data_IF_342230273038
#
_entry.id   IF_342230273038
#
_cell.length_a   1.000
_cell.length_b   1.000
_cell.length_c   1.000
_cell.angle_alpha   90.00
_cell.angle_beta   90.00
_cell.angle_gamma   90.00
#
_symmetry.space_group_name_H-M   'P 1'
#
loop_
_entity.id
_entity.type
_entity.pdbx_description
1 polymer ?
#
# COMPACT_ATOMS: atom_id res chain seq x y z
N UNK A 1 -6.68 1.97 -19.86
CA UNK A 1 -6.23 0.44 -19.19
C UNK A 1 -5.19 1.07 -18.30
N UNK A 2 -5.98 0.35 -17.47
CA UNK A 2 -5.20 0.81 -15.71
C UNK A 2 -5.02 1.80 -15.21
N UNK A 3 -6.45 2.37 -15.49
CA UNK A 3 -7.15 3.86 -14.81
C UNK A 3 -7.25 2.90 -13.26
N UNK A 4 -7.04 4.44 -12.10
CA UNK A 4 -7.44 3.75 -10.86
C UNK A 4 -8.51 3.00 -10.63
N UNK A 5 -10.35 3.23 -11.69
CA UNK A 5 -11.16 2.55 -11.13
C UNK A 5 -11.15 1.09 -11.93
N UNK A 6 -9.98 0.55 -12.62
CA UNK A 6 -9.94 -0.62 -12.77
C UNK A 6 -9.44 -1.56 -11.86
N UNK A 7 -8.88 -0.98 -9.93
CA UNK A 7 -8.38 -1.45 -9.29
C UNK A 7 -8.88 -0.91 -8.06
N UNK A 8 -9.22 0.33 -7.85
CA UNK A 8 -10.36 0.78 -7.07
C UNK A 8 -10.90 0.95 -6.85
N UNK A 9 -11.89 1.70 -5.57
CA UNK A 9 -12.86 2.30 -5.59
C UNK A 9 -12.55 3.41 -4.61
N UNK A 10 -12.76 4.28 -5.54
CA UNK A 10 -12.34 5.87 -4.94
C UNK A 10 -13.11 6.67 -4.53
N UNK A 11 -14.66 5.64 -3.84
CA UNK A 11 -15.36 6.36 -3.80
C UNK A 11 -15.03 6.27 -1.74
N UNK A 12 -14.40 5.22 -1.46
CA UNK A 12 -14.38 5.25 0.22
C UNK A 12 -12.56 5.42 0.16
N UNK A 13 -12.34 6.49 -0.52
CA UNK A 13 -11.08 7.26 -0.38
C UNK A 13 -10.48 8.79 0.45
N UNK A 14 -10.60 9.16 1.09
CA UNK A 14 -10.43 10.60 2.26
C UNK A 14 -9.89 11.15 1.32
N UNK A 15 -8.65 10.78 -0.04
CA UNK A 15 -7.79 11.18 -0.73
C UNK A 15 -8.15 10.91 -1.72
N UNK A 16 -9.22 10.67 -2.37
CA UNK A 16 -9.58 10.51 -3.71
C UNK A 16 -9.30 11.44 -4.77
N UNK A 17 -9.46 12.90 -4.69
CA UNK A 17 -8.64 13.90 -5.22
C UNK A 17 -7.18 14.22 -5.93
N UNK A 18 -6.37 13.11 -5.35
CA UNK A 18 -4.37 12.63 -5.36
C UNK A 18 -4.69 11.94 -6.71
N UNK A 19 -5.58 11.17 -7.05
CA UNK A 19 -6.15 10.50 -8.18
C UNK A 19 -6.55 11.44 -9.18
N UNK A 20 -7.06 12.22 -8.77
CA UNK A 20 -7.55 12.97 -10.31
C UNK A 20 -6.29 13.72 -11.37
N UNK A 21 -6.76 13.62 -12.55
CA UNK A 21 -5.16 13.23 -14.12
C UNK A 21 -4.23 12.27 -13.87
N UNK A 22 -4.71 11.34 -13.27
CA UNK A 22 -3.81 10.16 -13.42
C UNK A 22 -4.19 9.53 -14.55
N UNK A 23 -3.35 9.38 -15.48
CA UNK A 23 -3.51 8.76 -16.38
C UNK A 23 -3.42 7.29 -16.00
N UNK A 24 -2.73 6.54 -15.22
CA UNK A 24 -2.05 5.32 -15.07
C UNK A 24 -2.29 5.26 -13.28
N UNK A 25 -2.91 4.55 -12.71
CA UNK A 25 -3.19 4.28 -11.16
C UNK A 25 -1.98 4.64 -10.30
N UNK A 26 -0.65 4.47 -10.94
CA UNK A 26 0.55 4.41 -10.37
C UNK A 26 1.48 5.87 -10.37
N UNK A 27 0.06 6.64 -11.67
CA UNK A 27 1.02 7.87 -11.48
C UNK A 27 0.91 9.01 -10.13
N UNK A 28 -0.15 8.38 -9.52
CA UNK A 28 -0.29 9.20 -8.14
C UNK A 28 0.72 8.78 -7.38
N UNK A 29 1.77 8.22 -7.50
CA UNK A 29 2.85 8.17 -6.39
C UNK A 29 3.77 9.00 -7.04
N UNK A 30 4.04 9.61 -8.13
CA UNK A 30 4.73 10.57 -8.36
C UNK A 30 4.10 11.96 -7.81
N UNK A 31 2.81 11.98 -7.69
CA UNK A 31 1.68 13.36 -7.04
C UNK A 31 2.17 13.55 -5.21
N UNK A 32 2.38 12.18 -4.87
CA UNK A 32 2.05 12.18 -3.32
C UNK A 32 3.23 13.16 -2.58
N UNK A 33 4.23 13.03 -2.57
CA UNK A 33 5.33 14.45 -2.39
C UNK A 33 4.68 16.04 -1.88
N UNK A 34 3.97 16.04 -3.58
CA UNK A 34 3.88 17.42 -3.88
C UNK A 34 2.41 17.43 -2.94
N UNK A 35 1.24 16.47 -3.14
CA UNK A 35 0.38 16.60 -1.80
C UNK A 35 0.12 16.84 -0.97
N UNK A 36 1.64 16.44 -0.04
CA UNK A 36 1.88 16.34 1.33
C UNK A 36 2.05 18.08 1.82
N UNK A 37 3.24 18.33 0.31
CA UNK A 37 3.36 20.10 0.56
C UNK A 37 2.17 20.85 0.54
N UNK A 38 1.62 20.14 -0.43
CA UNK A 38 0.31 21.48 -0.68
C UNK A 38 -1.15 21.07 0.22
N UNK A 39 -1.04 20.17 0.77
CA UNK A 39 -2.43 19.84 1.45
C UNK A 39 -2.66 20.22 2.85
N UNK A 40 -3.43 21.23 3.76
CA UNK A 40 -3.55 21.20 4.96
C UNK A 40 -4.09 19.58 5.56
N UNK A 41 -3.75 18.92 6.22
CA UNK A 41 -4.76 17.58 6.98
C UNK A 41 -5.17 17.88 8.31
N UNK A 42 -5.40 19.31 8.49
CA UNK A 42 -5.96 19.60 9.92
C UNK A 42 -5.30 19.12 10.99
N UNK A 43 -5.90 18.81 12.65
CA UNK A 43 -5.27 17.82 13.59
C UNK A 43 -5.17 17.04 13.96
N UNK A 44 -4.24 16.28 14.62
CA UNK A 44 -4.93 14.68 14.79
C UNK A 44 -6.33 14.75 16.04
N UNK A 45 -6.76 13.80 15.67
CA UNK A 45 -7.94 13.28 16.20
C UNK A 45 -7.51 12.87 18.18
N UNK A 46 -8.90 12.04 18.82
CA UNK A 46 -8.28 11.75 20.12
C UNK A 46 -7.88 9.93 19.51
N UNK A 47 -6.45 9.92 19.51
CA UNK A 47 -5.76 8.75 19.43
C UNK A 47 -4.86 7.90 20.85
N UNK A 48 -5.18 7.24 20.93
CA UNK A 48 -4.44 6.22 22.29
C UNK A 48 -2.57 6.00 21.91
N UNK A 49 -1.73 6.20 22.64
CA UNK A 49 -0.53 5.29 22.49
C UNK A 49 -0.38 4.53 24.13
N UNK A 50 -0.50 3.29 23.70
CA UNK A 50 -0.09 2.37 24.47
C UNK A 50 1.41 2.13 24.76
N UNK A 51 1.85 2.65 25.87
CA UNK A 51 3.41 3.01 26.04
C UNK A 51 4.02 3.83 25.59
N UNK A 52 5.06 3.86 24.84
CA UNK A 52 6.21 5.34 24.12
C UNK A 52 5.83 5.29 22.86
N UNK A 53 5.85 5.04 22.17
CA UNK A 53 5.79 5.11 20.62
C UNK A 53 6.54 6.20 20.08
N UNK A 54 7.48 6.30 18.83
CA UNK A 54 8.07 7.54 18.71
C UNK A 54 7.34 7.82 17.81
N UNK A 55 6.27 9.11 17.55
CA UNK A 55 5.43 10.01 16.54
C UNK A 55 6.33 11.14 16.29
N UNK A 56 6.73 11.31 15.15
CA UNK A 56 7.64 12.56 14.71
C UNK A 56 6.52 14.00 14.29
N UNK A 57 7.24 14.82 14.34
CA UNK A 57 6.31 16.42 13.99
C UNK A 57 5.90 16.12 12.71
N UNK A 58 4.65 16.18 12.29
CA UNK A 58 3.84 16.13 10.78
C UNK A 58 3.26 15.10 10.64
N UNK A 59 2.82 14.13 11.66
CA UNK A 59 1.80 13.26 11.75
C UNK A 59 0.95 13.37 12.18
N UNK A 60 -0.32 13.03 11.48
CA UNK A 60 -1.74 13.39 11.95
C UNK A 60 -2.54 11.99 12.14
N UNK A 61 -2.73 11.72 13.00
CA UNK A 61 -3.62 10.50 13.48
C UNK A 61 -5.33 10.50 13.65
N UNK A 62 -5.75 9.77 13.41
CA UNK A 62 -7.16 10.06 13.33
C UNK A 62 -7.80 9.19 14.41
N UNK A 63 -9.13 9.57 14.55
CA UNK A 63 -9.84 9.29 16.62
C UNK A 63 -9.80 7.72 16.53
N UNK A 64 -9.15 7.31 17.70
CA UNK A 64 -10.33 5.94 18.03
C UNK A 64 -9.02 5.11 17.39
N UNK A 65 -7.37 5.93 17.13
CA UNK A 65 -6.28 4.59 16.60
C UNK A 65 -5.82 4.40 17.47
N UNK A 66 -4.82 2.87 18.10
CA UNK A 66 -4.29 2.95 18.99
C UNK A 66 -2.46 2.86 18.27
N UNK A 67 -2.12 2.75 18.63
CA UNK A 67 -0.06 2.80 18.52
C UNK A 67 0.36 2.42 19.54
N UNK A 68 1.01 1.33 19.53
CA UNK A 68 1.61 0.33 20.39
C UNK A 68 3.48 0.83 20.76
N UNK A 69 3.40 0.50 21.86
CA UNK A 69 4.72 0.52 22.42
C UNK A 69 6.02 -0.03 21.39
N UNK A 70 7.34 0.66 20.70
CA UNK A 70 8.08 0.56 20.00
C UNK A 70 7.31 0.23 18.38
N UNK A 71 6.18 1.13 18.05
CA UNK A 71 6.08 1.48 16.75
C UNK A 71 6.72 2.87 16.61
N UNK A 72 7.28 3.30 15.64
CA UNK A 72 7.87 4.62 14.68
C UNK A 72 7.40 4.93 13.81
N UNK A 73 6.85 6.38 13.85
CA UNK A 73 6.03 7.26 12.85
C UNK A 73 6.94 8.24 12.52
N UNK A 74 7.36 7.98 11.48
CA UNK A 74 7.92 9.25 10.70
C UNK A 74 6.98 10.23 10.15
N UNK A 75 7.49 11.34 9.87
CA UNK A 75 6.34 12.77 9.42
C UNK A 75 7.39 12.99 7.78
N UNK A 76 6.42 13.44 6.65
CA UNK A 76 4.64 13.40 6.72
C UNK A 76 3.91 12.57 6.33
N UNK A 77 3.18 11.96 7.37
CA UNK A 77 2.18 10.77 7.51
C UNK A 77 0.83 11.24 8.00
N UNK A 78 -0.29 10.68 7.19
CA UNK A 78 -1.30 10.24 7.98
C UNK A 78 -2.04 9.20 7.63
N UNK A 79 -2.28 9.14 9.03
CA UNK A 79 -3.06 7.90 9.33
C UNK A 79 -4.66 7.44 10.17
N UNK A 80 -5.53 6.89 9.75
CA UNK A 80 -6.96 7.21 9.42
C UNK A 80 -7.56 7.01 11.22
N UNK A 81 -8.88 6.65 10.63
CA UNK A 81 -9.61 6.79 12.18
C UNK A 81 -9.57 5.17 12.44
N UNK A 82 -9.49 4.80 14.02
CA UNK A 82 -10.11 3.03 14.39
C UNK A 82 -8.61 2.22 13.94
N UNK A 83 -7.53 2.93 13.45
CA UNK A 83 -6.01 2.15 12.88
C UNK A 83 -5.68 1.20 14.02
N UNK A 84 -4.76 0.24 14.06
CA UNK A 84 -4.21 -0.53 15.05
C UNK A 84 -2.52 -0.56 14.19
N UNK A 85 -1.85 0.64 15.01
CA UNK A 85 -0.21 0.85 14.89
C UNK A 85 0.70 0.03 15.91
N UNK A 86 0.67 -1.72 15.40
CA UNK A 86 1.16 -2.19 16.52
C UNK A 86 2.64 -2.59 16.78
N UNK A 87 3.06 -2.96 18.05
CA UNK A 87 4.63 -3.26 18.08
C UNK A 87 5.63 -3.38 16.93
N UNK A 88 6.37 -2.44 17.21
CA UNK A 88 7.70 -2.68 16.05
C UNK A 88 7.30 -2.14 14.43
N UNK A 89 5.65 -1.58 14.74
CA UNK A 89 5.65 -0.97 12.88
C UNK A 89 6.96 0.40 12.71
N UNK A 90 7.25 0.12 11.28
CA UNK A 90 8.50 1.50 11.06
C UNK A 90 7.48 2.10 10.29
N UNK A 91 6.85 3.01 10.31
CA UNK A 91 6.10 4.18 9.17
C UNK A 91 7.03 4.89 9.06
N UNK A 92 7.41 5.36 7.42
CA UNK A 92 8.19 6.04 6.99
C UNK A 92 7.81 7.41 6.38
N UNK A 93 8.12 8.81 5.34
CA UNK A 93 7.53 9.58 5.10
C UNK A 93 6.80 9.75 3.86
N UNK A 94 6.06 9.82 3.57
CA UNK A 94 4.82 10.42 2.57
C UNK A 94 4.15 9.03 2.63
N UNK A 95 3.13 8.83 4.30
CA UNK A 95 2.22 7.71 3.92
C UNK A 95 1.14 8.63 4.08
N UNK A 96 -0.05 7.59 2.67
CA UNK A 96 -1.50 7.47 3.54
C UNK A 96 -1.87 6.40 4.20
N UNK A 97 -2.76 6.67 5.31
CA UNK A 97 -3.37 5.36 5.57
C UNK A 97 -4.89 5.80 6.03
N UNK A 98 -5.58 4.88 5.07
CA UNK A 98 -7.21 4.96 5.72
C UNK A 98 -7.77 4.79 7.00
N UNK A 99 -8.59 4.53 6.80
CA UNK A 99 -9.82 4.09 8.49
C UNK A 99 -9.25 2.77 8.80
N UNK A 100 -9.76 2.43 9.51
CA UNK A 100 -9.91 0.60 10.40
C UNK A 100 -8.39 -0.08 9.61
N UNK A 101 -7.57 0.63 9.45
CA UNK A 101 -6.26 -0.34 8.96
C UNK A 101 -5.54 -0.73 10.12
N UNK A 102 -4.93 -2.22 9.78
CA UNK A 102 -3.88 -2.58 10.37
C UNK A 102 -2.49 -2.62 9.72
N UNK A 103 -1.19 -1.72 10.54
CA UNK A 103 0.11 -1.80 10.45
C UNK A 103 0.66 -2.25 11.42
N UNK A 104 1.06 -3.65 11.19
CA UNK A 104 1.44 -4.99 12.50
C UNK A 104 2.74 -5.00 13.03
N UNK A 105 3.40 -6.03 13.77
CA UNK A 105 4.31 -5.99 14.08
C UNK A 105 5.85 -5.95 13.01
N UNK A 106 6.39 -5.54 13.17
CA UNK A 106 7.54 -5.46 12.48
C UNK A 106 7.50 -5.42 10.57
N UNK A 107 6.31 -4.32 10.54
CA UNK A 107 5.94 -4.17 9.17
C UNK A 107 6.93 -2.58 9.17
N UNK A 108 7.37 -2.76 7.66
CA UNK A 108 7.85 -1.27 7.44
C UNK A 108 6.68 -0.52 5.76
N UNK A 109 6.70 0.44 6.52
CA UNK A 109 4.95 1.51 5.27
C UNK A 109 6.25 2.82 5.02
N UNK A 110 6.23 2.74 3.59
CA UNK A 110 7.29 4.36 2.99
C UNK A 110 6.56 4.57 1.43
N UNK A 111 6.16 5.88 1.48
CA UNK A 111 6.42 6.67 0.34
C UNK A 111 4.53 5.77 -0.80
N UNK A 112 3.62 5.49 0.26
CA UNK A 112 2.90 4.44 -0.12
C UNK A 112 1.49 5.34 0.59
N UNK A 113 -0.02 4.44 -0.32
CA UNK A 113 -1.23 4.51 0.22
C UNK A 113 -1.97 3.75 0.08
N UNK A 114 -2.79 3.38 1.45
CA UNK A 114 -3.37 2.32 1.99
C UNK A 114 -4.89 3.06 1.84
N UNK A 115 -5.63 2.27 1.33
CA UNK A 115 -7.56 2.45 1.59
C UNK A 115 -7.89 1.97 2.86
N UNK A 116 -9.25 2.45 3.22
CA UNK A 116 -9.94 1.92 4.07
C UNK A 116 -9.85 0.13 4.41
N UNK A 117 -9.59 -0.27 5.95
CA UNK A 117 -9.38 -1.81 6.40
C UNK A 117 -8.14 -2.50 5.57
N UNK A 118 -7.66 -1.97 4.85
CA UNK A 118 -5.92 -2.46 4.82
C UNK A 118 -5.19 -3.28 6.26
N UNK A 119 -4.75 -4.28 5.75
CA UNK A 119 -4.38 -5.28 6.59
C UNK A 119 -2.82 -5.71 6.45
N UNK A 120 -1.69 -4.99 7.23
CA UNK A 120 -0.38 -5.50 7.01
C UNK A 120 0.29 -6.21 8.38
N UNK A 121 -0.45 -7.02 8.74
CA UNK A 121 -0.06 -7.63 10.07
C UNK A 121 1.29 -7.78 10.46
N UNK A 122 1.93 -8.62 10.01
CA UNK A 122 3.48 -8.99 10.37
C UNK A 122 4.61 -9.23 8.94
N UNK A 123 5.59 -8.78 9.57
CA UNK A 123 6.75 -8.47 9.19
C UNK A 123 6.79 -8.68 7.29
N UNK A 124 5.81 -7.57 6.89
CA UNK A 124 5.44 -6.50 5.65
C UNK A 124 6.68 -5.85 5.60
N UNK A 125 7.01 -5.67 4.16
CA UNK A 125 7.67 -4.62 3.25
C UNK A 125 6.39 -4.19 2.26
N UNK A 126 5.99 -2.95 2.64
CA UNK A 126 5.52 -1.93 1.79
C UNK A 126 6.27 -0.67 1.37
N UNK A 127 6.79 -0.72 0.45
CA UNK A 127 7.58 0.59 -0.30
C UNK A 127 6.87 1.03 -2.01
N UNK A 128 6.66 2.18 -1.75
CA UNK A 128 6.53 2.91 -2.77
C UNK A 128 4.71 2.28 -3.81
N UNK A 129 3.76 2.14 -3.15
CA UNK A 129 3.35 1.03 -3.43
C UNK A 129 1.40 1.84 -3.35
N UNK A 130 0.66 0.74 -3.74
CA UNK A 130 -0.75 0.94 -3.43
C UNK A 130 -1.51 0.25 -3.00
N UNK A 131 -2.36 -0.24 -1.77
CA UNK A 131 -3.27 -1.39 -1.28
C UNK A 131 -4.61 -0.14 -1.39
N UNK A 132 -5.61 -1.03 -2.18
CA UNK A 132 -6.89 -0.93 -2.08
C UNK A 132 -7.65 -0.99 -1.08
N UNK A 133 -8.78 -0.94 -0.79
CA UNK A 133 -9.24 -1.27 0.34
C UNK A 133 -10.19 -2.80 0.62
N UNK A 134 -9.34 -3.10 2.10
CA UNK A 134 -9.36 -4.25 2.80
C UNK A 134 -8.43 -5.84 1.52
N UNK A 135 -7.53 -4.67 1.25
CA UNK A 135 -6.39 -5.68 0.77
C UNK A 135 -5.58 -6.66 2.18
N UNK A 136 -5.33 -7.40 1.81
CA UNK A 136 -4.21 -8.20 2.82
C UNK A 136 -3.56 -8.70 2.31
N UNK A 137 -2.49 -8.75 3.32
CA UNK A 137 -1.05 -9.32 2.93
C UNK A 137 -0.87 -9.76 4.33
N UNK A 138 -0.61 -11.10 4.10
CA UNK A 138 -0.40 -12.36 5.14
C UNK A 138 1.60 -12.05 5.38
N UNK A 139 1.73 -12.86 6.72
CA UNK A 139 2.96 -12.63 6.95
C UNK A 139 4.50 -12.96 6.04
N UNK A 140 5.02 -11.59 6.32
CA UNK A 140 6.51 -11.95 5.47
C UNK A 140 6.37 -11.32 4.06
N UNK A 141 4.97 -10.71 3.51
CA UNK A 141 4.94 -10.09 2.23
C UNK A 141 5.77 -9.51 1.97
N UNK A 142 6.49 -9.62 1.21
CA UNK A 142 7.41 -8.05 0.40
C UNK A 142 7.04 -7.29 -1.37
N UNK A 143 6.44 -6.48 -0.56
CA UNK A 143 6.40 -5.30 -2.04
C UNK A 143 7.62 -4.79 -2.93
N UNK A 144 8.22 -5.25 -3.48
CA UNK A 144 9.52 -4.95 -3.86
C UNK A 144 9.51 -4.06 -4.41
N UNK A 145 10.41 -2.84 -4.09
CA UNK A 145 10.28 -1.66 -5.46
C UNK A 145 10.83 -0.97 -5.95
N UNK A 146 11.79 -1.54 -5.81
CA UNK A 146 13.60 -1.62 -6.91
C UNK A 146 13.79 -2.47 -7.37
N UNK A 147 14.27 -2.17 -8.79
CA UNK A 147 15.08 -3.44 -9.98
C UNK A 147 16.70 -3.34 -9.09
N UNK A 148 17.49 -4.68 -9.37
CA UNK A 148 18.63 -4.86 -9.35
C UNK A 148 19.69 -4.04 -10.11
N UNK A 149 18.85 -3.67 -11.50
CA UNK A 149 19.68 -2.55 -12.16
C UNK A 149 18.75 -0.94 -11.63
N UNK A 150 19.26 0.31 -11.25
CA UNK A 150 19.16 1.26 -11.74
C UNK A 150 18.69 1.69 -12.97
N UNK A 151 17.12 0.90 -13.52
CA UNK A 151 16.41 1.30 -14.67
C UNK A 151 14.51 1.90 -14.11
N UNK A 152 14.17 2.84 -15.03
CA UNK A 152 12.85 2.55 -14.59
C UNK A 152 12.04 1.53 -14.77
N UNK A 153 10.64 1.37 -13.63
CA UNK A 153 10.09 0.39 -13.47
C UNK A 153 9.26 0.27 -15.06
N UNK A 154 9.18 -1.22 -15.38
CA UNK A 154 8.21 -1.14 -16.52
C UNK A 154 7.13 -2.16 -15.71
N UNK A 155 6.09 -1.68 -16.07
CA UNK A 155 4.38 -2.63 -16.27
C UNK A 155 4.77 -4.05 -16.74
N UNK A 156 4.21 -5.18 -16.97
CA UNK A 156 4.35 -5.72 -18.24
C UNK A 156 2.70 -6.23 -18.20
N UNK A 157 2.56 -6.56 -18.86
CA UNK A 157 1.12 -6.98 -19.18
C UNK A 157 0.98 -7.35 -21.28
N UNK A 158 0.68 -8.80 -21.01
CA UNK A 158 0.20 -9.57 -22.38
C UNK A 158 1.33 -9.44 -23.33
N UNK A 159 2.84 -9.85 -22.85
CA UNK A 159 3.73 -9.30 -23.57
C UNK A 159 4.29 -7.53 -23.46
N UNK A 160 3.70 -6.72 -23.83
CA UNK A 160 3.93 -5.45 -23.51
C UNK A 160 4.47 -5.08 -22.33
N UNK A 161 5.50 -3.97 -22.48
CA UNK A 161 6.31 -3.18 -21.30
C UNK A 161 5.23 -1.86 -21.31
N UNK A 162 5.07 -1.21 -20.42
CA UNK A 162 4.49 -0.15 -20.29
C UNK A 162 5.64 0.42 -19.17
N UNK A 163 6.31 1.97 -19.76
CA UNK A 163 6.94 2.60 -18.74
C UNK A 163 6.36 3.69 -17.80
N UNK A 164 6.71 3.38 -16.74
CA UNK A 164 5.99 4.22 -15.37
C UNK A 164 6.19 5.55 -15.24
N UNK A 165 7.93 5.83 -15.31
CA UNK A 165 8.79 7.29 -15.38
C UNK A 165 9.03 6.91 -14.15
N UNK A 166 8.97 5.99 -13.25
CA UNK A 166 9.30 5.43 -11.69
C UNK A 166 10.07 4.85 -11.46
N UNK A 167 11.20 6.01 -10.66
CA UNK A 167 12.80 4.47 -10.51
C UNK A 167 12.38 3.63 -9.23
N UNK A 168 10.80 3.82 -8.67
CA UNK A 168 11.01 3.38 -7.22
C UNK A 168 9.28 2.98 -7.75
N UNK A 169 8.68 1.62 -7.74
CA UNK A 169 7.17 1.09 -7.63
C UNK A 169 7.06 -0.05 -7.09
N UNK A 170 6.63 -0.38 -6.11
CA UNK A 170 6.41 -1.82 -5.64
C UNK A 170 5.39 -2.43 -6.31
N UNK A 171 3.77 -2.28 -6.30
CA UNK A 171 2.96 -2.58 -6.32
C UNK A 171 1.74 -2.21 -6.58
N UNK A 172 0.60 -2.10 -7.44
CA UNK A 172 -0.89 -1.78 -7.14
C UNK A 172 -1.70 -3.15 -6.44
N UNK A 173 -2.31 -3.00 -5.27
CA UNK A 173 -2.64 -4.38 -4.38
C UNK A 173 -4.32 -3.79 -4.96
N UNK A 174 -5.34 -4.67 -5.53
CA UNK A 174 -6.68 -4.03 -5.60
C UNK A 174 -7.59 -4.08 -4.41
N UNK A 175 -8.85 -3.62 -4.60
CA UNK A 175 -9.94 -3.85 -3.32
C UNK A 175 -10.04 -5.49 -3.53
N UNK A 176 -9.93 -5.99 -2.11
CA UNK A 176 -9.98 -6.71 -1.20
C UNK A 176 -9.39 -8.15 -1.92
N UNK A 177 -8.57 -7.71 -2.41
CA UNK A 177 -6.89 -8.75 -2.69
C UNK A 177 -6.60 -9.10 -1.64
N UNK A 178 -6.18 -10.78 -1.51
CA UNK A 178 -5.20 -11.21 -0.29
C UNK A 178 -3.60 -11.89 -1.26
N UNK A 179 -2.76 -11.81 -0.31
CA UNK A 179 -1.45 -12.01 -0.88
C UNK A 179 -1.04 -12.70 0.12
N UNK A 180 -0.69 -14.47 0.10
CA UNK A 180 -0.66 -15.37 0.91
C UNK A 180 1.19 -14.84 1.39
N UNK A 181 1.29 -15.64 2.88
CA UNK A 181 2.28 -15.12 3.74
C UNK A 181 3.65 -15.39 2.55
N UNK A 182 4.49 -14.62 2.98
CA UNK A 182 6.00 -15.06 1.94
C UNK A 182 6.14 -14.88 0.70
N UNK A 183 4.89 -14.14 -0.12
CA UNK A 183 4.69 -13.54 -1.46
C UNK A 183 5.85 -13.16 -1.31
N UNK A 184 6.26 -12.94 -2.81
CA UNK A 184 6.95 -11.29 -3.30
C UNK A 184 6.49 -10.93 -4.26
N UNK A 185 5.75 -9.59 -4.41
CA UNK A 185 5.56 -8.98 -5.18
C UNK A 185 6.57 -8.28 -6.00
N UNK A 186 7.21 -7.98 -7.05
CA UNK A 186 7.95 -7.42 -8.01
C UNK A 186 7.91 -6.31 -8.55
N UNK A 187 8.36 -5.22 -8.53
CA UNK A 187 9.03 -4.06 -8.68
C UNK A 187 7.56 -4.29 -9.89
N UNK A 188 6.65 -3.45 -9.89
CA UNK A 188 5.72 -3.23 -11.23
C UNK A 188 4.37 -3.76 -11.00
N UNK A 189 4.12 -4.88 -10.09
CA UNK A 189 3.17 -5.90 -9.76
C UNK A 189 1.52 -4.89 -9.76
N UNK A 190 0.94 -5.31 -10.76
CA UNK A 190 -0.69 -5.02 -10.60
C UNK A 190 -1.58 -6.17 -10.13
N UNK A 191 -2.47 -6.41 -8.96
CA UNK A 191 -2.95 -7.32 -8.52
C UNK A 191 -4.56 -6.73 -8.80
N UNK A 192 -5.06 -7.10 -9.63
CA UNK A 192 -6.36 -6.99 -9.47
C UNK A 192 -7.62 -7.12 -8.38
N UNK A 193 -8.91 -6.54 -8.98
CA UNK A 193 -9.29 -6.86 -7.18
C UNK A 193 -9.89 -7.36 -6.89
N UNK A 194 -10.28 -8.50 -6.08
CA UNK A 194 -10.64 -9.43 -5.12
C UNK A 194 -9.64 -10.74 -5.83
N UNK A 195 -8.64 -10.78 -6.24
CA UNK A 195 -7.40 -11.44 -6.40
C UNK A 195 -6.84 -12.36 -5.81
N UNK A 196 -6.64 -13.55 -5.69
CA UNK A 196 -5.49 -13.92 -4.78
C UNK A 196 -4.08 -14.45 -5.17
N UNK A 197 -3.12 -14.50 -4.36
CA UNK A 197 -1.79 -14.84 -4.41
C UNK A 197 -1.69 -15.88 -2.89
N UNK A 198 -1.05 -16.98 -3.62
CA UNK A 198 -0.76 -18.69 -2.63
C UNK A 198 0.56 -17.62 -2.02
N UNK A 199 0.88 -18.37 -0.73
CA UNK A 199 1.81 -18.63 0.10
C UNK A 199 3.09 -18.52 -1.11
N UNK A 200 4.31 -18.29 -0.64
CA UNK A 200 5.20 -17.95 -1.65
C UNK A 200 5.61 -18.00 -3.25
N UNK A 201 4.86 -17.17 -3.70
CA UNK A 201 4.70 -17.31 -4.74
C UNK A 201 5.54 -15.77 -5.01
N UNK A 202 6.46 -16.27 -5.83
CA UNK A 202 7.34 -15.12 -6.48
C UNK A 202 6.41 -14.34 -7.96
N UNK A 203 5.98 -13.36 -7.58
CA UNK A 203 4.30 -12.59 -9.07
C UNK A 203 5.26 -11.34 -9.37
N UNK A 204 5.27 -11.13 -10.92
CA UNK A 204 5.69 -10.03 -11.74
C UNK A 204 5.03 -9.98 -12.60
N UNK A 205 4.07 -8.72 -12.84
CA UNK A 205 3.23 -8.23 -14.14
C UNK A 205 2.10 -8.25 -13.60
N UNK A 206 1.12 -8.11 -14.17
CA UNK A 206 -0.64 -7.96 -14.14
C UNK A 206 -1.07 -9.24 -14.00
N UNK A 207 -1.76 -9.45 -12.86
CA UNK A 207 -3.09 -10.17 -12.23
C UNK A 207 -4.31 -9.52 -12.55
N UNK A 208 -5.47 -9.80 -13.98
CA UNK A 208 -6.72 -9.45 -13.90
C UNK A 208 -7.26 -10.05 -12.37
N UNK A 209 -9.04 -9.40 -12.24
CA UNK A 209 -9.57 -9.49 -11.01
C UNK A 209 -10.16 -10.90 -10.89
N UNK A 210 -10.14 -11.04 -9.63
CA UNK A 210 -11.12 -12.40 -10.01
C UNK A 210 -10.16 -13.84 -9.78
N UNK A 211 -8.71 -13.80 -9.83
CA UNK A 211 -7.99 -14.63 -10.95
C UNK A 211 -7.72 -15.03 -9.26
N UNK A 212 -7.18 -16.12 -9.22
CA UNK A 212 -5.89 -17.10 -7.96
C UNK A 212 -4.60 -17.55 -9.02
N UNK A 213 -3.28 -17.37 -7.84
CA UNK A 213 -2.16 -17.23 -9.06
C UNK A 213 -1.60 -18.75 -7.15
N UNK A 214 -1.29 -19.93 -7.86
CA UNK A 214 -1.03 -20.57 -7.58
C UNK A 214 0.44 -21.04 -8.28
N UNK A 215 1.70 -21.35 -7.69
CA UNK A 215 3.14 -22.14 -8.19
C UNK A 215 2.99 -21.22 -9.14
N UNK A 216 2.84 -19.97 -9.37
CA UNK A 216 3.28 -18.95 -10.95
C UNK A 216 2.28 -19.67 -11.83
N UNK A 217 1.40 -20.40 -11.20
CA UNK A 217 -0.08 -20.66 -12.66
C UNK A 217 -0.80 -19.96 -12.27
N UNK A 218 -2.05 -19.05 -13.30
CA UNK A 218 -3.20 -18.66 -13.07
C UNK A 218 -4.73 -19.57 -12.82
N UNK A 219 -4.91 -18.90 -12.05
CA UNK A 219 -6.78 -19.71 -12.29
C UNK A 219 -7.69 -18.80 -11.78
N UNK A 220 -8.76 -19.06 -12.59
CA UNK A 220 -10.52 -18.31 -12.20
C UNK A 220 -10.63 -18.54 -10.10
N UNK A 221 -11.30 -17.74 -9.67
CA UNK A 221 -11.52 -17.49 -8.37
C UNK A 221 -12.83 -18.42 -8.27
N UNK A 222 -13.49 -19.18 -7.90
CA UNK A 222 -14.34 -19.96 -8.16
C UNK A 222 -15.21 -19.24 -6.65
#
# INVERSE_FOLDING_TARGET
MFAASDFLDLQHCAHSDLFADCACVWDVLKKLRLYFQKHSFGCSGSFTCAGHPYIAPGVIIGEGTVVEEGAMILGPAVIGKRCQIRHGAYIRDHVLIGDDCVIGNACEVKHSILFDGCEVPHFNYVGDSILGSRAHLGAGVKLSNVKLKQESIRVRVQGKEIETGLEKFGAVVGDFAQIGCNAVLNPGSLIGRRSRIYPCVNWRGFLPSDKIVKENQIFDLL
#
